data_IF_107018404486
#
_entry.id   IF_107018404486
#
_cell.length_a   1.000
_cell.length_b   1.000
_cell.length_c   1.000
_cell.angle_alpha   90.00
_cell.angle_beta   90.00
_cell.angle_gamma   90.00
#
_symmetry.space_group_name_H-M   'P 1'
#
loop_
_entity.id
_entity.type
_entity.pdbx_description
1 polymer ?
#
# COMPACT_ATOMS: atom_id res chain seq x y z
N UNK A 1 5.03 6.75 -10.59
CA UNK A 1 5.60 6.06 -9.27
C UNK A 1 4.59 4.49 -9.53
N UNK A 2 5.21 3.45 -8.93
CA UNK A 2 4.94 2.15 -8.85
C UNK A 2 4.95 1.56 -7.81
N UNK A 3 3.76 0.73 -7.55
CA UNK A 3 3.18 0.19 -6.65
C UNK A 3 3.08 -1.01 -6.85
N UNK A 4 3.01 -1.73 -5.79
CA UNK A 4 3.15 -3.40 -5.50
C UNK A 4 1.65 -3.75 -5.08
N UNK A 5 0.71 -4.49 -5.31
CA UNK A 5 -0.41 -5.05 -4.64
C UNK A 5 -0.38 -6.39 -4.22
N UNK A 6 -0.44 -6.86 -3.94
CA UNK A 6 -0.93 -8.45 -3.42
C UNK A 6 -1.94 -8.31 -2.90
N UNK A 7 -2.77 -9.36 -3.63
CA UNK A 7 -4.15 -9.64 -3.40
C UNK A 7 -4.25 -11.58 -2.98
N UNK A 8 -4.53 -11.83 -1.70
CA UNK A 8 -4.60 -13.06 -1.29
C UNK A 8 -5.94 -12.88 -1.24
N UNK A 9 -6.74 -14.23 -2.55
CA UNK A 9 -7.71 -14.39 -2.82
C UNK A 9 -7.96 -15.74 -2.98
N UNK A 10 -9.49 -16.17 -2.59
CA UNK A 10 -10.73 -17.33 -2.67
C UNK A 10 -10.77 -17.71 -3.98
N UNK A 11 -11.85 -18.86 -4.14
CA UNK A 11 -12.71 -19.03 -5.31
C UNK A 11 -14.20 -18.39 -4.26
N UNK A 12 -14.40 -17.16 -4.20
CA UNK A 12 -15.67 -16.68 -4.10
C UNK A 12 -15.82 -15.49 -4.51
N UNK A 13 -17.38 -15.10 -4.54
CA UNK A 13 -17.86 -13.63 -5.30
C UNK A 13 -17.21 -12.59 -4.75
N UNK A 14 -16.80 -12.46 -3.42
CA UNK A 14 -16.24 -11.30 -2.97
C UNK A 14 -14.62 -11.20 -3.51
N UNK A 15 -14.32 -12.43 -3.36
CA UNK A 15 -12.30 -12.22 -3.82
C UNK A 15 -12.46 -12.00 -4.98
N UNK A 16 -13.56 -12.52 -6.58
CA UNK A 16 -13.70 -12.17 -7.17
C UNK A 16 -13.83 -10.18 -7.66
N UNK A 17 -14.66 -9.70 -6.66
CA UNK A 17 -15.59 -8.48 -7.05
C UNK A 17 -14.18 -7.61 -6.66
N UNK A 18 -13.45 -7.85 -5.48
CA UNK A 18 -12.19 -7.71 -5.02
C UNK A 18 -10.72 -7.35 -6.11
N UNK A 19 -10.90 -8.34 -7.21
CA UNK A 19 -10.53 -8.33 -7.99
C UNK A 19 -10.49 -7.21 -9.17
N UNK A 20 -11.68 -7.28 -9.24
CA UNK A 20 -12.09 -6.50 -10.76
C UNK A 20 -12.23 -5.03 -10.36
N UNK A 21 -12.68 -4.32 -9.26
CA UNK A 21 -12.05 -3.19 -8.03
C UNK A 21 -10.82 -2.77 -8.26
N UNK A 22 -9.72 -3.74 -8.38
CA UNK A 22 -8.78 -3.31 -8.03
C UNK A 22 -8.11 -3.09 -9.35
N UNK A 23 -8.59 -3.34 -10.42
CA UNK A 23 -7.96 -3.48 -11.81
C UNK A 23 -9.04 -2.38 -12.24
N UNK A 24 -10.35 -2.13 -11.94
CA UNK A 24 -10.44 -0.52 -12.24
C UNK A 24 -10.04 0.38 -11.13
N UNK A 25 -9.69 0.46 -10.26
CA UNK A 25 -8.84 1.59 -9.21
C UNK A 25 -7.51 1.66 -9.97
N UNK A 26 -6.94 0.49 -10.64
CA UNK A 26 -5.83 0.91 -11.18
C UNK A 26 -5.49 1.32 -12.26
N UNK A 27 -6.71 1.19 -13.57
CA UNK A 27 -7.02 2.40 -14.24
C UNK A 27 -7.26 3.68 -13.72
N UNK A 28 -7.95 3.59 -13.12
CA UNK A 28 -8.18 5.54 -13.03
C UNK A 28 -7.19 6.64 -12.51
N UNK A 29 -6.26 5.40 -11.11
CA UNK A 29 -5.14 6.15 -11.08
C UNK A 29 -3.89 6.15 -11.75
N UNK A 30 -3.62 4.97 -12.89
CA UNK A 30 -2.84 5.58 -14.10
C UNK A 30 -3.45 6.74 -15.34
N UNK A 31 -4.61 6.70 -15.50
CA UNK A 31 -5.19 7.73 -15.87
C UNK A 31 -4.89 9.02 -15.89
N UNK A 32 -5.47 9.11 -14.40
CA UNK A 32 -5.56 10.60 -13.85
C UNK A 32 -4.67 11.11 -12.82
N UNK A 33 -4.06 9.99 -12.41
CA UNK A 33 -2.73 10.31 -11.30
C UNK A 33 -1.25 10.34 -11.38
N UNK A 34 -1.24 9.35 -13.04
CA UNK A 34 -0.28 8.97 -13.25
C UNK A 34 0.37 7.60 -12.59
N UNK A 35 -0.24 7.42 -11.45
CA UNK A 35 0.39 6.09 -10.85
C UNK A 35 0.01 4.62 -11.61
N UNK A 36 0.91 4.18 -11.77
CA UNK A 36 0.85 2.88 -12.04
C UNK A 36 1.16 1.42 -10.92
N UNK A 37 -0.15 0.73 -10.89
CA UNK A 37 -0.06 -0.48 -9.90
C UNK A 37 -0.49 -1.63 -10.65
N UNK A 38 0.77 -2.74 -9.87
CA UNK A 38 1.08 -4.17 -10.23
C UNK A 38 0.02 -4.94 -9.33
N UNK A 39 -1.29 -5.49 -9.86
CA UNK A 39 -1.84 -6.69 -9.12
C UNK A 39 -1.24 -7.75 -9.32
N UNK A 40 -0.97 -8.37 -8.38
CA UNK A 40 0.00 -10.23 -8.15
C UNK A 40 -1.36 -10.31 -7.11
N UNK A 41 -2.19 -11.43 -7.83
CA UNK A 41 -3.32 -12.34 -7.45
C UNK A 41 -2.34 -13.50 -6.62
N UNK A 42 -2.70 -13.97 -5.53
CA UNK A 42 -2.43 -14.93 -5.21
C UNK A 42 -3.57 -16.05 -5.06
N UNK A 43 -3.92 -16.69 -5.28
CA UNK A 43 -5.03 -17.77 -5.15
C UNK A 43 -4.83 -18.76 -4.23
N UNK A 44 -5.83 -18.88 -3.34
CA UNK A 44 -5.58 -19.88 -2.30
C UNK A 44 -6.29 -21.84 -2.54
N UNK A 45 -6.41 -21.73 -3.84
CA UNK A 45 -7.34 -22.84 -4.52
C UNK A 45 -7.04 -24.37 -3.39
N UNK A 46 -5.96 -24.46 -3.10
CA UNK A 46 -5.89 -26.03 -2.59
C UNK A 46 -5.88 -25.92 -0.68
N UNK A 47 -6.37 -25.01 0.05
CA UNK A 47 -6.55 -24.73 1.00
C UNK A 47 -7.88 -25.38 1.88
N UNK A 48 -8.11 -26.93 1.70
CA UNK A 48 -8.82 -27.69 2.10
C UNK A 48 -8.63 -27.55 3.81
N UNK A 49 -8.36 -27.11 4.41
CA UNK A 49 -7.70 -27.22 5.87
C UNK A 49 -7.13 -25.60 6.30
N UNK A 50 -8.29 -24.95 5.92
CA UNK A 50 -8.32 -23.45 6.73
C UNK A 50 -9.77 -22.75 6.40
N UNK A 51 -10.53 -23.05 7.12
CA UNK A 51 -11.84 -21.88 7.84
C UNK A 51 -11.24 -21.04 8.76
N UNK A 52 -9.76 -20.99 8.49
CA UNK A 52 -8.81 -19.83 9.41
C UNK A 52 -8.56 -18.87 8.91
N UNK A 53 -8.21 -18.42 7.85
CA UNK A 53 -8.24 -17.26 7.24
C UNK A 53 -9.54 -16.48 6.89
N UNK A 54 -10.07 -15.99 8.32
CA UNK A 54 -11.25 -15.70 8.50
C UNK A 54 -11.47 -14.15 7.48
N UNK A 55 -10.97 -13.61 6.78
CA UNK A 55 -10.96 -12.26 6.28
C UNK A 55 -10.19 -12.16 4.64
N UNK A 56 -10.73 -13.40 4.06
CA UNK A 56 -10.60 -12.82 2.62
C UNK A 56 -11.56 -12.17 2.03
N UNK A 57 -11.42 -11.53 0.68
CA UNK A 57 -9.79 -11.28 0.49
C UNK A 57 -8.73 -10.11 1.47
N UNK A 58 -7.62 -10.45 1.28
CA UNK A 58 -6.56 -9.87 1.67
C UNK A 58 -5.61 -8.77 0.50
N UNK A 59 -5.46 -8.07 0.99
CA UNK A 59 -4.97 -6.97 -0.09
C UNK A 59 -3.82 -5.99 0.73
N UNK A 60 -2.67 -6.13 0.19
CA UNK A 60 -1.73 -5.67 0.58
C UNK A 60 -1.32 -4.31 -0.40
N UNK A 61 -1.13 -3.45 0.02
CA UNK A 61 -0.56 -2.44 -1.07
C UNK A 61 0.71 -1.88 -0.36
N UNK A 62 1.64 -1.86 -0.85
CA UNK A 62 2.98 -1.14 -0.82
C UNK A 62 3.85 -1.57 0.49
N UNK A 63 3.28 -3.21 0.51
CA UNK A 63 3.92 -3.89 1.50
C UNK A 63 2.75 -3.49 2.86
N UNK A 64 2.02 -2.82 3.15
CA UNK A 64 0.83 -2.97 4.26
C UNK A 64 -0.25 -3.82 3.89
N UNK A 65 -1.04 -4.18 5.12
CA UNK A 65 -2.20 -5.09 4.55
C UNK A 65 -3.45 -3.96 4.52
N UNK A 66 -3.81 -3.60 3.69
CA UNK A 66 -4.73 -2.24 3.51
C UNK A 66 -6.18 -2.44 3.37
N UNK A 67 -6.82 -3.81 3.22
CA UNK A 67 -8.26 -4.44 3.31
C UNK A 67 -8.21 -5.91 3.88
N UNK A 68 -9.19 -6.29 4.38
CA UNK A 68 -9.34 -7.43 4.64
C UNK A 68 -10.88 -7.71 5.25
N UNK A 69 -11.54 -9.23 4.52
CA UNK A 69 -12.60 -10.02 4.67
C UNK A 69 -13.73 -8.96 3.79
N UNK A 70 -13.42 -8.56 2.74
CA UNK A 70 -14.65 -7.77 1.85
C UNK A 70 -14.13 -7.09 0.55
N UNK A 71 -14.96 -7.00 -0.30
CA UNK A 71 -13.96 -6.06 -1.57
C UNK A 71 -14.55 -4.95 -1.09
N UNK A 72 -13.19 -4.32 -1.59
CA UNK A 72 -13.27 -2.43 -1.61
C UNK A 72 -14.01 -1.98 -2.42
N UNK A 73 -14.66 -0.91 -2.36
CA UNK A 73 -14.79 -0.48 -3.61
C UNK A 73 -13.90 0.11 -4.26
N UNK A 74 -14.30 0.50 -5.49
CA UNK A 74 -12.54 1.50 -6.47
C UNK A 74 -12.75 3.04 -6.08
N UNK A 75 -13.50 3.23 -5.32
CA UNK A 75 -13.65 4.63 -4.37
C UNK A 75 -12.14 4.65 -3.45
N UNK A 76 -12.64 3.31 -2.27
CA UNK A 76 -11.49 3.38 -1.13
C UNK A 76 -10.21 2.75 -1.74
N UNK A 77 -10.45 2.00 -2.91
CA UNK A 77 -8.78 1.92 -3.27
C UNK A 77 -8.06 2.79 -3.31
N UNK A 78 -8.83 4.08 -4.14
CA UNK A 78 -8.09 5.23 -4.41
C UNK A 78 -7.75 6.32 -3.69
N UNK A 79 -8.47 6.46 -3.23
CA UNK A 79 -8.39 6.84 -1.44
C UNK A 79 -7.16 6.33 -0.61
N UNK A 80 -6.80 4.86 -0.55
CA UNK A 80 -5.53 4.98 -0.04
C UNK A 80 -4.53 4.91 -0.72
N UNK A 81 -4.60 4.83 -1.75
CA UNK A 81 -3.39 4.20 -2.79
C UNK A 81 -2.66 5.97 -2.44
N UNK A 82 -3.53 7.10 -3.03
CA UNK A 82 -3.47 8.27 -2.65
C UNK A 82 -2.62 8.93 -1.77
N UNK A 83 -3.57 8.22 -0.64
CA UNK A 83 -3.07 8.31 0.90
C UNK A 83 -1.77 8.01 1.43
N UNK A 84 -1.45 6.67 0.88
CA UNK A 84 0.03 6.01 1.03
C UNK A 84 0.68 6.80 0.15
N UNK A 85 0.77 7.28 -1.47
CA UNK A 85 1.72 8.08 -1.61
C UNK A 85 1.95 9.21 -1.15
N UNK A 86 1.39 9.66 -0.47
CA UNK A 86 1.81 11.06 0.44
C UNK A 86 2.08 10.87 1.56
N UNK A 87 2.37 9.98 1.98
CA UNK A 87 2.72 9.17 3.35
C UNK A 87 3.92 8.93 3.15
N UNK A 88 4.25 8.05 1.78
CA UNK A 88 5.75 8.04 1.80
C UNK A 88 6.44 8.99 0.87
N UNK A 89 6.23 10.09 0.21
CA UNK A 89 6.95 11.18 -0.26
C UNK A 89 7.07 11.96 1.24
N UNK A 90 6.11 12.03 2.43
CA UNK A 90 6.88 12.61 3.90
C UNK A 90 7.95 11.72 4.53
N UNK A 91 7.70 10.29 4.20
CA UNK A 91 8.78 9.79 4.45
C UNK A 91 10.35 9.81 3.76
N UNK A 92 10.17 9.85 2.98
CA UNK A 92 11.27 10.15 1.92
C UNK A 92 12.12 11.79 2.14
N UNK A 93 10.88 12.70 2.12
CA UNK A 93 11.28 14.21 2.86
C UNK A 93 12.07 13.93 3.88
N UNK A 94 11.97 13.27 5.26
CA UNK A 94 12.67 13.38 6.31
C UNK A 94 13.93 12.57 6.40
N UNK A 95 14.03 11.43 5.74
CA UNK A 95 15.25 10.74 5.60
C UNK A 95 15.57 11.63 4.67
N UNK A 96 15.35 12.59 3.95
CA UNK A 96 16.28 13.24 3.33
C UNK A 96 16.94 14.32 3.80
N UNK A 97 16.40 14.78 4.77
CA UNK A 97 16.12 15.99 5.99
C UNK A 97 16.93 15.43 6.99
N UNK A 98 17.92 14.61 7.29
CA UNK A 98 18.73 14.54 8.32
C UNK A 98 20.07 14.63 8.44
N UNK A 99 20.48 16.22 8.24
CA UNK A 99 21.98 16.81 8.19
C UNK A 99 22.64 16.15 9.89
N UNK A 100 23.56 15.39 9.56
CA UNK A 100 24.64 14.97 10.62
C UNK A 100 25.13 16.58 11.59
N UNK A 101 24.86 17.40 11.00
CA UNK A 101 24.75 18.68 12.33
C UNK A 101 24.35 19.87 11.31
N UNK A 102 23.70 20.97 11.67
CA UNK A 102 24.04 22.45 11.01
C UNK A 102 24.96 22.68 11.45
N UNK A 103 25.98 23.26 10.86
CA UNK A 103 27.30 24.09 11.51
C UNK A 103 26.92 25.54 11.12
N UNK A 104 25.59 26.08 11.71
CA UNK A 104 25.47 27.22 11.43
C UNK A 104 27.22 28.10 12.22
N UNK A 105 27.47 28.99 11.30
CA UNK A 105 28.93 29.84 11.59
C UNK A 105 27.75 30.81 13.26
N UNK A 106 27.64 30.67 14.26
CA UNK A 106 28.29 30.26 15.28
C UNK A 106 27.39 30.75 16.70
N UNK A 107 27.05 29.60 16.45
CA UNK A 107 26.38 28.51 17.63
C UNK A 107 26.34 26.98 17.60
N UNK A 108 27.25 26.34 18.27
CA UNK A 108 27.26 24.96 17.21
C UNK A 108 25.46 24.04 18.86
N UNK A 109 24.59 23.28 18.10
CA UNK A 109 23.99 23.17 18.49
C UNK A 109 24.26 21.73 17.92
N UNK A 110 24.54 20.65 19.17
CA UNK A 110 25.29 19.00 18.96
C UNK A 110 23.99 18.16 19.65
N UNK A 111 22.62 17.76 18.36
CA UNK A 111 21.80 16.80 18.44
C UNK A 111 22.45 15.54 18.06
N UNK A 112 22.84 14.79 19.28
CA UNK A 112 23.08 13.31 18.99
C UNK A 112 22.37 12.48 19.01
N UNK A 113 22.37 11.87 17.73
CA UNK A 113 21.64 10.83 17.53
C UNK A 113 22.26 9.26 18.16
N UNK A 114 21.32 9.27 19.42
CA UNK A 114 21.19 8.42 20.61
C UNK A 114 20.32 6.84 19.68
N UNK A 115 21.56 5.82 19.59
CA UNK A 115 20.87 4.46 18.84
C UNK A 115 19.93 4.41 19.05
#
# INVERSE_FOLDING_TARGET
MLIEVLAIIGLDPVSTGALDNLQHAAEVLKKEYGIKIVIVPYNTWSDTISSSIKSLPIIIIGGTKAFAGYAPSVKEIIEYVLDYVKQNKRRKRYEALVPAGIIEKDHLLLSAAIT
#
